data_IF_719262072248
#
_entry.id   IF_719262072248
#
_cell.length_a   1.000
_cell.length_b   1.000
_cell.length_c   1.000
_cell.angle_alpha   90.00
_cell.angle_beta   90.00
_cell.angle_gamma   90.00
#
_symmetry.space_group_name_H-M   'P 1'
#
loop_
_entity.id
_entity.type
_entity.pdbx_description
1 polymer ?
#
# COMPACT_ATOMS: atom_id res chain seq x y z
N UNK A 1 -14.75 -3.04 -1.13
CA UNK A 1 -14.45 -4.65 -1.22
C UNK A 1 -14.41 -5.60 -0.44
N UNK A 2 -14.16 -5.20 1.04
CA UNK A 2 -14.28 -5.97 2.31
C UNK A 2 -15.84 -6.73 2.33
N UNK A 3 -17.06 -5.73 2.34
CA UNK A 3 -18.25 -5.84 2.26
C UNK A 3 -18.72 -7.08 0.97
N UNK A 4 -18.20 -6.74 -0.35
CA UNK A 4 -18.46 -7.44 -1.11
C UNK A 4 -18.01 -8.84 -1.24
N UNK A 5 -16.62 -9.05 -0.58
CA UNK A 5 -16.57 -10.40 -0.27
C UNK A 5 -17.05 -11.16 1.10
N UNK A 6 -17.22 -10.07 2.25
CA UNK A 6 -18.38 -10.61 3.42
C UNK A 6 -19.76 -11.22 2.68
N UNK A 7 -20.44 -10.57 1.65
CA UNK A 7 -21.83 -11.00 1.52
C UNK A 7 -21.27 -11.74 0.46
N UNK A 8 -20.76 -12.45 -0.67
CA UNK A 8 -20.68 -13.04 -1.09
C UNK A 8 -20.15 -14.56 -0.48
N UNK A 9 -19.20 -14.52 0.75
CA UNK A 9 -18.95 -15.75 1.18
C UNK A 9 -20.41 -16.20 1.99
N UNK A 10 -21.18 -15.12 2.43
CA UNK A 10 -22.49 -15.29 3.35
C UNK A 10 -23.58 -16.10 2.50
N UNK A 11 -23.02 -15.73 1.28
CA UNK A 11 -24.69 -16.32 0.21
C UNK A 11 -23.91 -17.23 -0.19
N UNK A 12 -22.68 -17.67 0.06
CA UNK A 12 -22.21 -18.74 -0.63
C UNK A 12 -22.04 -19.43 -2.31
N UNK A 13 -21.51 -17.94 -2.54
CA UNK A 13 -21.51 -17.98 -3.94
C UNK A 13 -20.09 -18.31 -4.25
N UNK A 14 -19.23 -18.13 -4.95
CA UNK A 14 -17.95 -18.24 -5.45
C UNK A 14 -17.41 -16.87 -5.12
N UNK A 15 -16.58 -16.57 -4.21
CA UNK A 15 -15.91 -15.84 -3.80
C UNK A 15 -14.42 -15.87 -3.60
N UNK A 16 -14.03 -14.93 -3.15
CA UNK A 16 -12.04 -14.51 -3.17
C UNK A 16 -12.62 -14.52 -1.02
N UNK A 17 -13.76 -14.77 -0.61
CA UNK A 17 -13.27 -14.88 0.81
C UNK A 17 -13.23 -13.80 2.18
N UNK A 18 -13.38 -14.01 3.01
CA UNK A 18 -12.85 -12.54 4.02
C UNK A 18 -11.33 -13.51 4.57
N UNK A 19 -10.80 -14.48 4.59
CA UNK A 19 -9.72 -14.97 5.14
C UNK A 19 -8.42 -14.30 5.14
N UNK A 20 -8.39 -13.21 4.05
CA UNK A 20 -7.23 -11.87 3.86
C UNK A 20 -8.03 -11.01 3.85
N UNK A 21 -7.77 -10.50 5.09
CA UNK A 21 -8.50 -8.81 5.49
C UNK A 21 -7.73 -7.58 5.03
N UNK A 22 -8.95 -6.68 3.98
CA UNK A 22 -7.93 -5.70 3.61
C UNK A 22 -6.83 -6.14 2.14
N UNK A 23 -7.52 -7.61 1.54
CA UNK A 23 -6.54 -8.12 0.44
C UNK A 23 -6.35 -6.97 -1.05
N UNK A 24 -6.94 -5.68 -1.22
CA UNK A 24 -6.89 -4.61 -1.71
C UNK A 24 -5.49 -3.77 -1.32
N UNK A 25 -5.00 -3.83 -0.41
CA UNK A 25 -3.70 -2.90 0.39
C UNK A 25 -2.36 -3.78 -0.52
N UNK A 26 -1.97 -3.07 -1.36
CA UNK A 26 -0.96 -3.26 -1.53
C UNK A 26 0.40 -3.57 -0.43
N UNK A 27 0.47 -2.88 0.63
CA UNK A 27 1.09 -3.62 1.39
C UNK A 27 0.91 -5.27 1.82
N UNK A 28 0.01 -5.18 2.12
CA UNK A 28 -0.11 -6.30 2.24
C UNK A 28 -0.24 -7.81 0.96
N UNK A 29 -0.56 -7.27 -0.01
CA UNK A 29 -0.49 -7.85 -1.06
C UNK A 29 1.24 -8.07 -1.48
N UNK A 30 2.28 -7.10 -1.29
CA UNK A 30 3.61 -7.89 -1.03
C UNK A 30 4.06 -8.70 -0.30
N UNK A 31 3.82 -8.52 1.28
CA UNK A 31 3.68 -9.67 2.23
C UNK A 31 3.37 -11.04 1.91
N UNK A 32 2.03 -11.23 1.10
CA UNK A 32 2.09 -12.18 1.04
C UNK A 32 2.42 -12.98 -0.38
N UNK A 33 2.87 -11.80 -1.41
CA UNK A 33 3.90 -12.59 -2.62
C UNK A 33 5.36 -12.79 -1.74
N UNK A 34 5.74 -12.18 -1.02
CA UNK A 34 7.00 -12.78 -0.40
C UNK A 34 6.78 -13.90 0.89
N UNK A 35 5.67 -13.82 0.91
CA UNK A 35 5.31 -15.15 2.10
C UNK A 35 4.98 -16.19 1.46
N UNK A 36 5.05 -16.31 0.39
CA UNK A 36 4.58 -17.43 -0.94
C UNK A 36 6.03 -17.93 -1.80
N UNK A 37 6.88 -17.26 -1.21
CA UNK A 37 8.09 -17.70 -1.85
C UNK A 37 8.33 -16.87 -2.88
N UNK A 38 7.61 -15.86 -3.59
CA UNK A 38 7.85 -15.30 -4.73
C UNK A 38 8.51 -13.78 -4.78
N UNK A 39 9.36 -13.24 -5.87
CA UNK A 39 9.78 -11.98 -5.54
C UNK A 39 8.94 -10.66 -5.54
N UNK A 40 8.85 -10.71 -4.15
CA UNK A 40 8.29 -9.19 -3.60
C UNK A 40 9.41 -8.15 -3.59
N UNK A 41 8.55 -6.68 -4.19
CA UNK A 41 9.47 -5.32 -3.31
C UNK A 41 9.79 -5.47 -2.33
N UNK A 42 11.24 -4.61 -1.88
CA UNK A 42 10.94 -4.50 -0.58
C UNK A 42 10.04 -3.14 -0.57
N UNK A 43 9.77 -2.88 0.96
CA UNK A 43 8.56 -1.72 1.29
C UNK A 43 8.45 -1.08 2.53
N UNK A 44 8.44 0.17 3.00
CA UNK A 44 7.91 0.24 3.77
C UNK A 44 6.25 1.19 3.69
N UNK A 45 5.46 1.29 5.45
CA UNK A 45 4.48 1.72 4.49
C UNK A 45 3.78 2.01 6.33
N UNK A 46 3.04 3.22 6.13
CA UNK A 46 2.92 3.97 7.77
C UNK A 46 1.96 5.20 7.43
N UNK A 47 0.94 5.75 8.91
CA UNK A 47 0.28 6.58 8.28
C UNK A 47 1.48 8.47 9.25
N UNK A 48 2.75 7.86 9.67
CA UNK A 48 3.51 8.96 10.03
C UNK A 48 4.59 8.69 9.17
N UNK A 49 5.70 9.97 8.59
CA UNK A 49 6.76 9.62 8.09
C UNK A 49 8.14 9.22 8.80
N UNK A 50 8.01 8.92 10.29
CA UNK A 50 8.72 8.22 11.07
C UNK A 50 8.54 6.33 10.49
N UNK A 51 7.18 6.32 10.29
CA UNK A 51 7.14 4.75 10.12
C UNK A 51 7.86 4.26 8.62
N UNK A 52 8.52 5.25 7.99
CA UNK A 52 9.09 5.05 6.72
C UNK A 52 10.36 5.74 6.94
N UNK A 53 10.76 6.39 7.58
CA UNK A 53 12.16 6.88 7.22
C UNK A 53 13.12 6.25 7.33
N UNK A 54 13.68 4.99 7.97
CA UNK A 54 14.69 4.54 8.09
C UNK A 54 14.17 3.70 6.82
N UNK A 55 13.27 3.27 6.25
CA UNK A 55 13.57 2.54 4.67
C UNK A 55 14.10 3.85 3.64
N UNK A 56 13.65 4.97 3.79
CA UNK A 56 14.06 5.78 2.52
C UNK A 56 15.48 6.29 2.82
N UNK A 57 16.25 6.22 4.26
CA UNK A 57 17.55 6.23 3.79
C UNK A 57 18.51 5.06 4.13
N UNK A 58 18.02 4.02 3.45
CA UNK A 58 18.46 2.42 3.28
C UNK A 58 17.90 2.53 2.11
N UNK A 59 17.68 2.54 1.19
CA UNK A 59 17.48 2.54 -0.42
C UNK A 59 17.84 3.47 -1.19
N UNK A 60 18.11 2.86 -2.34
CA UNK A 60 18.42 3.79 -3.12
C UNK A 60 17.28 4.35 -3.73
N UNK A 61 17.93 5.67 -4.90
CA UNK A 61 16.80 6.33 -5.50
C UNK A 61 16.62 5.82 -7.29
N UNK A 62 15.44 5.79 -7.79
CA UNK A 62 14.33 6.66 -7.14
C UNK A 62 13.81 5.59 -6.47
N UNK A 63 12.64 5.92 -5.51
CA UNK A 63 11.84 5.58 -4.90
C UNK A 63 10.55 5.45 -5.21
N UNK A 64 9.57 4.67 -5.43
CA UNK A 64 7.83 5.20 -5.29
C UNK A 64 7.11 5.25 -4.11
N UNK A 65 6.20 6.64 -3.98
CA UNK A 65 5.58 6.28 -2.95
C UNK A 65 4.20 6.60 -3.13
N UNK A 66 3.22 5.59 -3.04
CA UNK A 66 1.81 5.37 -3.37
C UNK A 66 1.09 5.06 -2.19
N UNK A 67 -0.53 5.35 -2.08
CA UNK A 67 -1.00 5.21 -1.25
C UNK A 67 -1.36 3.43 -1.15
N UNK A 68 -1.45 2.66 -0.13
CA UNK A 68 -1.76 1.43 0.07
C UNK A 68 -3.20 0.97 -0.50
N UNK A 69 -3.91 1.66 -0.62
CA UNK A 69 -5.87 1.98 -1.26
C UNK A 69 -5.62 3.00 -2.09
N UNK A 70 -6.24 2.73 -3.11
CA UNK A 70 -6.16 3.34 -4.23
C UNK A 70 -6.26 2.70 -5.34
N UNK A 71 -6.59 3.01 -6.85
CA UNK A 71 -6.94 2.25 -7.88
C UNK A 71 -6.02 3.05 -9.16
N UNK A 72 -5.80 2.58 -10.33
CA UNK A 72 -4.62 3.18 -11.11
C UNK A 72 -3.91 3.79 -11.09
N UNK A 73 -3.03 4.63 -11.41
CA UNK A 73 -1.55 5.89 -11.11
C UNK A 73 -2.16 6.68 -9.99
N UNK A 74 -3.71 6.87 -9.44
CA UNK A 74 -3.90 7.94 -8.55
C UNK A 74 -3.48 7.93 -7.12
N UNK A 75 -2.24 9.47 -6.96
CA UNK A 75 -1.35 8.99 -5.94
C UNK A 75 -0.11 8.43 -5.63
N UNK A 76 -0.22 7.90 -6.75
CA UNK A 76 1.92 7.75 -7.39
C UNK A 76 2.71 8.12 -8.03
N UNK A 77 3.55 8.37 -7.06
CA UNK A 77 4.67 9.13 -7.44
C UNK A 77 6.55 8.36 -7.21
N UNK A 78 7.18 8.55 -8.46
CA UNK A 78 8.43 7.84 -8.88
C UNK A 78 9.12 9.89 -8.05
N UNK A 79 9.63 9.15 -7.27
CA UNK A 79 10.23 10.69 -6.30
C UNK A 79 12.09 10.10 -6.57
N UNK A 80 12.79 10.85 -6.66
CA UNK A 80 14.13 11.08 -7.55
C UNK A 80 15.11 11.43 -5.78
N UNK A 81 14.51 11.68 -4.74
CA UNK A 81 15.48 12.07 -3.99
C UNK A 81 14.68 11.78 -2.39
N UNK A 82 14.62 11.93 -1.39
CA UNK A 82 14.80 11.70 0.17
C UNK A 82 13.71 13.07 -0.03
N UNK A 83 13.69 13.69 -0.11
CA UNK A 83 12.91 15.12 -0.26
C UNK A 83 11.90 15.01 -0.78
N UNK A 84 11.81 14.95 -1.96
CA UNK A 84 10.55 14.58 -2.68
C UNK A 84 9.50 13.70 -2.60
N UNK A 85 9.95 12.34 -1.96
CA UNK A 85 9.37 11.11 -0.73
C UNK A 85 8.96 11.49 0.28
N UNK A 86 9.42 12.35 0.83
CA UNK A 86 8.94 13.19 2.25
C UNK A 86 7.76 13.96 1.62
N UNK A 87 7.94 15.44 0.75
CA UNK A 87 6.82 15.89 0.36
C UNK A 87 5.70 15.18 -0.28
N UNK A 88 6.02 14.33 -0.99
CA UNK A 88 4.49 13.60 -1.88
C UNK A 88 3.98 12.79 -0.38
N UNK A 89 5.00 11.91 0.43
CA UNK A 89 4.44 11.53 1.91
C UNK A 89 3.46 12.66 2.57
N UNK A 90 3.58 13.75 2.32
CA UNK A 90 2.67 14.69 3.44
C UNK A 90 1.40 14.86 2.36
N UNK A 91 1.50 15.03 0.78
CA UNK A 91 0.56 15.29 0.14
C UNK A 91 -0.27 14.10 0.14
N UNK A 92 -0.27 13.05 0.37
CA UNK A 92 -1.00 11.94 0.41
C UNK A 92 -1.77 11.80 1.91
N UNK A 93 -1.46 12.51 3.25
CA UNK A 93 -1.66 12.43 4.86
C UNK A 93 -2.57 13.47 3.89
N UNK A 94 -2.30 14.56 3.62
CA UNK A 94 -3.51 15.50 3.88
C UNK A 94 -4.72 15.72 2.87
N UNK A 95 -4.05 14.56 1.71
CA UNK A 95 -5.37 14.24 0.64
C UNK A 95 -6.32 13.03 1.70
N UNK A 96 -5.91 12.27 2.34
CA UNK A 96 -6.61 11.33 3.18
C UNK A 96 -7.59 12.02 4.25
N UNK A 97 -7.25 12.93 4.45
CA UNK A 97 -8.05 13.55 5.87
C UNK A 97 -9.99 14.60 5.11
N UNK A 98 -9.82 14.56 3.87
CA UNK A 98 -10.87 14.94 3.21
C UNK A 98 -12.29 14.12 3.13
N UNK A 99 -12.12 12.41 3.84
CA UNK A 99 -12.86 11.93 3.67
C UNK A 99 -13.74 11.85 4.70
#
# INVERSE_FOLDING_TARGET
VPLADAMSEHLEVRTNGTQIPQRRDKKIQQELVKAAGLRSVRQAGGTKLSDVEDFLNSEEMPVVVKPVESAGSDGVKLCHNIEEAKEHFHVLMNAQQKV
#
